data_IF_344147608903
#
_entry.id   IF_344147608903
#
_cell.length_a   1.000
_cell.length_b   1.000
_cell.length_c   1.000
_cell.angle_alpha   90.00
_cell.angle_beta   90.00
_cell.angle_gamma   90.00
#
_symmetry.space_group_name_H-M   'P 1'
#
loop_
_entity.id
_entity.type
_entity.pdbx_description
1 polymer ?
#
# COMPACT_ATOMS: atom_id res chain seq x y z
N UNK A 1 -8.67 -2.34 -10.32
CA UNK A 1 -7.39 -2.05 -9.18
C UNK A 1 -8.09 -2.57 -8.20
N UNK A 2 -7.13 -3.21 -7.27
CA UNK A 2 -7.57 -4.38 -6.48
C UNK A 2 -6.13 -3.99 -5.24
N UNK A 3 -7.04 -3.53 -4.19
CA UNK A 3 -6.10 -3.28 -2.91
C UNK A 3 -6.83 -4.25 -1.91
N UNK A 4 -5.85 -5.15 -1.45
CA UNK A 4 -6.42 -5.97 -0.79
C UNK A 4 -5.41 -5.47 0.72
N UNK A 5 -5.58 -6.22 2.09
CA UNK A 5 -5.18 -6.57 3.18
C UNK A 5 -5.30 -7.96 3.63
N UNK A 6 -4.42 -8.73 4.17
CA UNK A 6 -4.37 -9.58 4.67
C UNK A 6 -5.52 -11.08 3.80
N UNK A 7 -4.99 -10.87 2.66
CA UNK A 7 -5.71 -11.42 1.63
C UNK A 7 -4.74 -12.35 0.50
N UNK A 8 -5.28 -13.59 0.37
CA UNK A 8 -4.61 -14.71 -0.38
C UNK A 8 -4.10 -14.22 -1.77
N UNK A 9 -2.86 -14.41 -2.58
CA UNK A 9 -2.42 -14.52 -3.44
C UNK A 9 -1.99 -15.82 -3.72
N UNK A 10 -2.52 -16.33 -5.01
CA UNK A 10 -2.22 -17.81 -5.19
C UNK A 10 -1.57 -17.85 -6.20
N UNK A 11 -0.98 -18.55 -6.42
CA UNK A 11 0.35 -19.55 -7.26
C UNK A 11 -0.14 -20.96 -7.47
N UNK A 12 0.21 -21.83 -8.84
CA UNK A 12 0.17 -22.88 -9.38
C UNK A 12 1.93 -23.02 -9.81
N UNK A 13 2.41 -23.58 -8.99
CA UNK A 13 3.75 -24.33 -8.97
C UNK A 13 4.12 -25.81 -9.24
N UNK A 14 4.38 -26.73 -10.29
CA UNK A 14 4.38 -28.15 -10.57
C UNK A 14 3.65 -28.83 -9.83
N UNK A 15 1.93 -28.33 -10.04
CA UNK A 15 0.79 -28.82 -9.67
C UNK A 15 0.22 -28.71 -8.14
N UNK A 16 1.00 -28.03 -7.48
CA UNK A 16 0.89 -27.52 -5.81
C UNK A 16 0.45 -26.16 -6.24
N UNK A 17 -0.51 -25.91 -5.51
CA UNK A 17 -0.94 -24.65 -4.96
C UNK A 17 -0.14 -23.94 -4.00
N UNK A 18 0.23 -22.74 -3.92
CA UNK A 18 0.80 -22.03 -2.77
C UNK A 18 0.43 -20.53 -2.47
N UNK A 19 0.27 -20.76 -1.43
CA UNK A 19 -0.72 -19.56 -1.17
C UNK A 19 0.17 -18.42 -0.18
N UNK A 20 -0.17 -17.22 -0.58
CA UNK A 20 0.63 -16.30 0.55
C UNK A 20 0.08 -14.88 0.65
N UNK A 21 -0.23 -14.51 1.99
CA UNK A 21 -1.57 -13.22 2.22
C UNK A 21 -0.66 -12.53 2.77
N UNK A 22 -0.22 -11.85 2.11
CA UNK A 22 0.43 -10.26 2.15
C UNK A 22 -0.33 -9.25 3.77
N UNK A 23 0.38 -8.59 4.41
CA UNK A 23 -0.28 -7.19 4.99
C UNK A 23 -0.86 -6.20 4.27
N UNK A 24 -0.42 -5.93 3.01
CA UNK A 24 -0.74 -5.10 1.65
C UNK A 24 -0.40 -5.52 0.72
N UNK A 25 -1.60 -5.46 -0.57
CA UNK A 25 -1.12 -5.30 -1.88
C UNK A 25 -1.69 -4.64 -2.85
N UNK A 26 -1.04 -4.24 -3.99
CA UNK A 26 -1.81 -3.56 -4.64
C UNK A 26 -1.73 -3.88 -6.29
N UNK A 27 -2.43 -4.03 -6.95
CA UNK A 27 -2.73 -4.60 -8.65
C UNK A 27 -3.47 -3.54 -9.28
N UNK A 28 -2.77 -3.34 -10.41
CA UNK A 28 -3.22 -2.47 -10.98
C UNK A 28 -4.50 -2.48 -11.61
N UNK A 29 -4.89 -3.64 -12.48
CA UNK A 29 -6.26 -3.83 -13.21
C UNK A 29 -6.70 -5.64 -12.84
N UNK A 30 -7.80 -5.71 -12.25
CA UNK A 30 -8.07 -7.11 -12.35
C UNK A 30 -9.03 -7.00 -12.99
N UNK A 31 -9.67 -8.16 -13.54
CA UNK A 31 -10.60 -8.61 -14.15
C UNK A 31 -12.24 -8.63 -13.57
N UNK A 32 -13.26 -8.63 -14.14
CA UNK A 32 -14.43 -8.42 -13.13
C UNK A 32 -14.72 -9.89 -12.62
N UNK A 33 -15.90 -9.90 -11.57
CA UNK A 33 -16.51 -11.29 -11.16
C UNK A 33 -17.59 -11.23 -11.35
N UNK A 34 -18.21 -12.55 -11.87
CA UNK A 34 -19.77 -12.70 -11.87
C UNK A 34 -20.38 -12.30 -11.08
N UNK A 35 -21.57 -11.59 -11.02
CA UNK A 35 -22.81 -11.68 -10.47
C UNK A 35 -22.76 -12.59 -9.04
N UNK A 36 -22.83 -12.14 -7.97
CA UNK A 36 -22.78 -13.14 -7.04
C UNK A 36 -21.91 -14.00 -6.08
N UNK A 37 -20.84 -13.61 -7.43
CA UNK A 37 -19.32 -14.28 -7.12
C UNK A 37 -18.67 -13.80 -5.93
N UNK A 38 -18.11 -13.75 -4.95
CA UNK A 38 -16.73 -13.34 -3.96
C UNK A 38 -15.42 -13.71 -4.00
N UNK A 39 -14.92 -12.92 -4.29
CA UNK A 39 -12.93 -13.08 -4.68
C UNK A 39 -12.42 -13.23 -3.22
N UNK A 40 -12.13 -14.61 -3.17
CA UNK A 40 -12.01 -14.75 -1.64
C UNK A 40 -10.05 -14.61 -1.69
N UNK A 41 -9.75 -15.09 -3.00
CA UNK A 41 -8.15 -14.86 -3.47
C UNK A 41 -8.03 -14.25 -4.36
N UNK A 42 -6.83 -13.93 -4.57
CA UNK A 42 -6.04 -13.50 -6.25
C UNK A 42 -5.01 -14.18 -6.73
N UNK A 43 -5.39 -14.58 -8.28
CA UNK A 43 -4.47 -15.19 -8.90
C UNK A 43 -4.44 -14.50 -10.04
N UNK A 44 -3.02 -13.93 -9.80
CA UNK A 44 -1.68 -13.56 -10.81
C UNK A 44 -2.00 -13.93 -12.57
N UNK A 45 -2.23 -13.38 -13.20
CA UNK A 45 -2.46 -13.40 -14.84
C UNK A 45 -3.91 -14.18 -15.20
N UNK A 46 -4.47 -14.79 -14.38
CA UNK A 46 -5.75 -15.38 -14.46
C UNK A 46 -6.88 -14.18 -13.98
N UNK A 47 -6.53 -14.00 -12.91
CA UNK A 47 -7.96 -12.72 -12.35
C UNK A 47 -7.71 -11.19 -12.89
N UNK A 48 -6.89 -10.83 -13.31
CA UNK A 48 -5.95 -9.43 -14.07
C UNK A 48 -4.44 -9.77 -14.09
N UNK A 49 -3.72 -8.66 -14.48
CA UNK A 49 -2.54 -8.14 -13.96
C UNK A 49 -1.73 -8.52 -13.25
N UNK A 50 -0.36 -8.46 -13.27
CA UNK A 50 0.51 -8.99 -12.05
C UNK A 50 0.18 -8.19 -11.21
N UNK A 51 0.87 -8.86 -9.59
CA UNK A 51 0.75 -8.01 -8.60
C UNK A 51 1.97 -7.15 -8.39
N UNK A 52 1.66 -5.81 -8.41
CA UNK A 52 2.19 -4.21 -9.16
C UNK A 52 3.50 -4.41 -7.52
N UNK A 53 2.72 -4.23 -6.16
CA UNK A 53 3.72 -3.44 -4.70
C UNK A 53 2.59 -5.18 -3.80
N UNK A 54 3.53 -5.20 -2.87
CA UNK A 54 3.78 -5.98 -1.24
C UNK A 54 4.16 -5.18 -0.49
N UNK A 55 3.19 -5.23 0.61
CA UNK A 55 3.78 -5.01 2.18
C UNK A 55 3.77 -5.95 2.74
N UNK A 56 5.10 -5.90 3.60
CA UNK A 56 4.53 -7.10 5.00
C UNK A 56 4.96 -6.34 6.14
N UNK A 57 4.63 -6.46 7.07
CA UNK A 57 4.36 -5.24 8.63
C UNK A 57 5.21 -6.82 9.92
N UNK A 58 6.43 -6.03 9.81
CA UNK A 58 7.60 -7.32 10.70
C UNK A 58 6.63 -7.27 12.11
N UNK A 59 6.43 -8.07 12.48
CA UNK A 59 6.56 -8.25 14.07
C UNK A 59 7.84 -9.53 15.13
N UNK A 60 7.59 -9.14 16.05
CA UNK A 60 8.71 -9.49 17.53
C UNK A 60 8.75 -10.68 16.95
N UNK A 61 8.38 -11.72 16.59
CA UNK A 61 8.04 -13.36 16.57
C UNK A 61 7.95 -13.86 15.14
N UNK A 62 7.73 -13.07 13.97
CA UNK A 62 7.78 -13.58 12.34
C UNK A 62 9.37 -13.13 11.81
N UNK A 63 10.20 -13.83 11.67
CA UNK A 63 11.04 -14.04 10.88
C UNK A 63 10.86 -14.59 9.53
N UNK A 64 9.81 -14.71 9.00
CA UNK A 64 9.33 -14.86 7.82
C UNK A 64 8.57 -14.24 6.52
N UNK A 65 8.76 -13.21 6.90
CA UNK A 65 8.91 -12.16 5.91
C UNK A 65 9.93 -11.72 5.04
N UNK A 66 10.86 -11.96 5.70
CA UNK A 66 12.26 -11.89 5.03
C UNK A 66 12.76 -13.32 4.35
N UNK A 67 12.09 -14.50 4.57
CA UNK A 67 12.52 -15.84 4.22
C UNK A 67 12.84 -15.86 3.01
N UNK A 68 13.94 -16.28 2.53
CA UNK A 68 14.65 -16.49 0.78
C UNK A 68 14.11 -18.08 0.66
N UNK A 69 13.39 -18.66 1.62
CA UNK A 69 13.77 -20.10 0.84
C UNK A 69 13.33 -20.76 -0.07
N UNK A 70 13.79 -21.12 -1.25
CA UNK A 70 13.96 -21.65 -2.24
C UNK A 70 13.01 -22.96 -2.21
N UNK A 71 12.67 -24.06 -1.18
CA UNK A 71 12.07 -24.73 -1.06
C UNK A 71 10.31 -24.85 -0.43
N UNK A 72 10.17 -25.59 -0.43
CA UNK A 72 8.35 -25.61 0.06
C UNK A 72 8.41 -26.20 1.74
N UNK A 73 7.43 -25.08 2.46
CA UNK A 73 7.33 -24.28 2.46
C UNK A 73 8.41 -22.64 2.22
N UNK A 74 7.73 -22.38 0.23
CA UNK A 74 8.63 -21.16 0.08
C UNK A 74 8.73 -19.83 1.27
N UNK A 75 9.65 -19.54 1.34
CA UNK A 75 10.15 -18.28 2.33
C UNK A 75 8.70 -16.95 1.61
N UNK A 76 8.53 -15.66 1.92
CA UNK A 76 7.64 -15.06 1.21
C UNK A 76 8.97 -14.13 0.47
N UNK A 77 9.84 -13.53 0.79
CA UNK A 77 10.64 -12.89 -0.52
C UNK A 77 10.93 -13.77 -1.16
N UNK A 78 11.08 -15.03 -1.52
CA UNK A 78 11.41 -15.99 -2.66
C UNK A 78 10.10 -15.34 -2.92
N UNK A 79 9.16 -16.12 -2.73
CA UNK A 79 7.79 -16.25 -3.38
C UNK A 79 7.16 -15.22 -3.99
N UNK A 80 8.03 -13.64 -3.61
CA UNK A 80 7.42 -12.43 -4.18
C UNK A 80 8.18 -12.28 -5.05
N UNK A 81 9.39 -12.42 -5.11
CA UNK A 81 10.81 -12.38 -5.52
C UNK A 81 10.84 -12.83 -7.19
N UNK A 82 10.82 -14.60 -6.92
CA UNK A 82 10.74 -15.33 -7.94
C UNK A 82 9.91 -15.99 -8.59
N UNK A 83 8.51 -16.35 -7.99
CA UNK A 83 7.42 -16.83 -8.03
C UNK A 83 6.69 -15.65 -8.73
N UNK A 84 5.79 -14.42 -8.30
CA UNK A 84 5.18 -13.75 -8.24
C UNK A 84 6.19 -12.72 -9.29
N UNK A 85 7.08 -12.18 -8.75
CA UNK A 85 7.85 -11.56 -9.49
C UNK A 85 7.48 -10.00 -9.27
N UNK A 86 6.72 -9.95 -8.21
CA UNK A 86 6.47 -8.46 -7.50
C UNK A 86 7.63 -7.31 -8.00
N UNK A 87 7.17 -6.11 -8.63
CA UNK A 87 7.93 -5.47 -8.47
C UNK A 87 8.76 -4.60 -7.30
N UNK A 88 7.83 -4.18 -6.92
CA UNK A 88 8.52 -3.43 -5.22
C UNK A 88 7.59 -4.01 -4.34
N UNK A 89 8.53 -4.74 -3.22
CA UNK A 89 8.18 -5.07 -2.12
C UNK A 89 8.79 -4.26 -0.51
N UNK A 90 7.93 -4.21 0.31
CA UNK A 90 8.27 -3.26 1.38
C UNK A 90 8.04 -3.75 2.44
N UNK A 91 8.85 -4.14 3.87
CA UNK A 91 9.07 -3.92 4.81
C UNK A 91 9.14 -2.90 5.69
N UNK A 92 7.55 -2.97 6.73
CA UNK A 92 7.62 -1.80 7.62
C UNK A 92 7.49 -2.50 8.90
N UNK A 93 8.67 -1.93 10.02
CA UNK A 93 8.40 -2.41 11.20
C UNK A 93 8.24 -1.53 12.14
N UNK A 94 6.67 -1.57 12.73
CA UNK A 94 6.44 -0.61 13.36
C UNK A 94 6.76 -0.61 15.33
N UNK A 95 7.85 -0.98 15.41
CA UNK A 95 8.43 -1.18 16.94
C UNK A 95 9.85 -0.86 16.80
N UNK A 96 10.22 -0.85 15.69
CA UNK A 96 11.55 -0.25 15.08
C UNK A 96 11.83 0.76 14.08
N UNK A 97 11.28 1.79 14.07
CA UNK A 97 10.55 2.19 12.73
C UNK A 97 10.96 2.72 11.77
N UNK A 98 11.18 1.66 10.87
CA UNK A 98 12.12 1.28 9.61
C UNK A 98 11.44 0.61 8.45
N UNK A 99 11.33 1.52 7.49
CA UNK A 99 10.50 1.55 6.25
C UNK A 99 12.13 0.60 5.43
N UNK A 100 11.89 -0.41 4.51
CA UNK A 100 12.93 -0.84 3.50
C UNK A 100 11.57 -1.45 1.72
N UNK A 101 12.54 -0.45 1.23
CA UNK A 101 11.77 -0.93 0.30
C UNK A 101 12.60 -1.69 -1.05
N UNK A 102 12.59 -2.68 -1.35
CA UNK A 102 13.13 -3.52 -2.47
C UNK A 102 12.51 -3.83 -3.93
N UNK A 103 13.43 -3.05 -5.13
CA UNK A 103 12.83 -3.02 -6.22
C UNK A 103 13.56 -4.13 -6.99
N UNK A 104 12.47 -5.00 -7.53
CA UNK A 104 13.12 -6.00 -8.35
C UNK A 104 13.62 -5.62 -10.09
N UNK A 105 14.98 -5.94 -10.09
CA UNK A 105 15.08 -5.40 -11.27
C UNK A 105 15.98 -6.71 -11.57
N UNK A 106 16.31 -6.89 -12.95
CA UNK A 106 16.92 -8.05 -13.73
C UNK A 106 16.51 -9.31 -13.02
N UNK A 107 15.72 -9.31 -12.30
CA UNK A 107 15.33 -10.49 -11.41
C UNK A 107 15.96 -10.98 -10.13
N UNK A 108 16.11 -10.44 -9.43
CA UNK A 108 16.74 -9.94 -8.34
C UNK A 108 16.44 -8.72 -7.71
N UNK A 109 16.57 -8.61 -6.23
CA UNK A 109 15.31 -7.04 -5.48
C UNK A 109 16.96 -6.69 -5.01
N UNK A 110 16.73 -5.64 -5.17
CA UNK A 110 17.45 -4.04 -5.30
C UNK A 110 16.97 -3.45 -4.06
N UNK A 111 17.63 -3.17 -2.59
CA UNK A 111 17.53 -2.31 -1.89
C UNK A 111 17.03 -1.24 -2.51
N UNK A 112 16.38 -0.41 -1.95
CA UNK A 112 16.32 1.64 -2.84
C UNK A 112 16.39 2.09 -1.40
N UNK A 113 17.19 3.54 -1.84
CA UNK A 113 17.67 4.39 -0.95
C UNK A 113 16.16 5.46 -1.02
N UNK A 114 15.77 6.04 0.49
CA UNK A 114 15.36 6.93 0.75
C UNK A 114 15.74 8.31 0.16
N UNK A 115 14.90 9.39 0.01
CA UNK A 115 15.28 10.69 0.07
C UNK A 115 15.63 11.03 0.64
N UNK A 116 15.88 12.71 0.83
CA UNK A 116 16.05 13.93 2.07
C UNK A 116 14.84 13.41 3.24
N UNK A 117 14.25 13.30 2.90
CA UNK A 117 12.79 13.58 3.67
C UNK A 117 12.53 11.79 4.50
N UNK A 118 13.73 10.70 4.32
CA UNK A 118 13.00 9.08 4.62
C UNK A 118 12.21 8.74 3.92
N UNK A 119 11.85 9.31 2.19
CA UNK A 119 10.88 8.61 1.49
C UNK A 119 11.34 8.09 0.49
N UNK A 120 10.39 6.63 0.03
CA UNK A 120 10.57 6.15 -0.98
C UNK A 120 9.48 6.24 -2.36
N UNK A 121 10.61 6.52 -3.48
CA UNK A 121 9.66 6.59 -4.54
C UNK A 121 8.57 5.00 -5.57
N UNK A 122 7.61 4.77 -5.38
CA UNK A 122 7.00 3.97 -5.61
C UNK A 122 6.26 4.01 -6.89
N UNK A 123 7.32 3.59 -8.27
CA UNK A 123 6.66 3.92 -9.43
C UNK A 123 5.45 3.23 -9.84
N UNK A 124 4.83 2.45 -9.50
CA UNK A 124 3.52 1.51 -9.99
C UNK A 124 2.39 2.65 -8.91
N UNK A 125 2.77 3.06 -8.00
CA UNK A 125 1.74 3.81 -8.16
C UNK A 125 2.03 5.80 -8.09
N UNK A 126 2.98 5.91 -8.48
CA UNK A 126 3.52 7.37 -8.70
C UNK A 126 3.27 8.31 -7.94
N UNK A 127 3.35 7.28 -6.41
CA UNK A 127 4.11 8.14 -5.07
C UNK A 127 5.23 7.88 -4.18
N UNK A 128 5.40 8.40 -3.18
CA UNK A 128 6.22 8.58 -2.51
C UNK A 128 5.80 7.78 -1.15
N UNK A 129 6.22 6.80 -0.59
CA UNK A 129 5.96 5.65 0.48
C UNK A 129 6.78 6.29 1.56
N UNK A 130 6.33 6.89 2.98
CA UNK A 130 7.60 7.11 3.53
C UNK A 130 6.63 7.00 5.25
N UNK A 131 7.06 7.12 6.29
CA UNK A 131 6.74 6.85 7.73
C UNK A 131 6.17 8.58 8.04
N UNK A 132 5.31 8.76 8.25
CA UNK A 132 4.63 9.66 9.28
C UNK A 132 4.33 9.71 11.01
N UNK A 133 5.35 9.93 11.73
CA UNK A 133 5.13 10.73 13.29
C UNK A 133 3.56 11.28 13.55
N UNK A 134 2.32 10.87 13.92
CA UNK A 134 0.99 11.07 14.60
C UNK A 134 0.36 10.72 15.20
N UNK A 135 -0.70 11.35 15.27
CA UNK A 135 -2.05 10.48 16.21
C UNK A 135 -3.00 10.85 15.33
N UNK A 136 -3.64 9.19 15.22
CA UNK A 136 -5.19 8.82 14.21
C UNK A 136 -5.87 7.56 15.08
N UNK A 137 -6.72 7.67 15.12
CA UNK A 137 -7.54 7.01 16.28
C UNK A 137 -7.61 6.79 17.57
N UNK A 138 -7.55 8.36 18.11
CA UNK A 138 -6.86 8.22 19.46
C UNK A 138 -5.11 7.37 19.78
N UNK A 139 -4.69 6.59 18.96
CA UNK A 139 -2.98 6.25 19.03
C UNK A 139 -2.09 7.42 18.30
N UNK A 140 -1.22 7.68 18.58
CA UNK A 140 -0.01 8.18 18.51
C UNK A 140 1.30 7.43 18.32
N UNK A 141 1.56 7.30 17.00
CA UNK A 141 2.60 5.80 16.65
C UNK A 141 3.19 6.97 15.14
N UNK A 142 4.01 5.85 14.56
CA UNK A 142 4.48 5.79 13.56
C UNK A 142 3.21 5.27 12.39
N UNK A 143 2.53 6.20 11.70
CA UNK A 143 2.27 5.77 10.34
C UNK A 143 2.62 5.56 9.29
N UNK A 144 2.32 4.31 8.14
CA UNK A 144 3.03 4.49 6.99
C UNK A 144 2.06 5.68 6.05
N UNK A 145 2.78 6.65 5.37
CA UNK A 145 1.28 7.35 4.43
C UNK A 145 2.24 7.50 3.11
N UNK A 146 1.15 8.98 2.17
CA UNK A 146 2.06 8.36 0.88
C UNK A 146 2.02 9.81 1.06
N UNK A 147 2.66 10.50 -0.45
CA UNK A 147 2.88 12.18 -0.74
C UNK A 147 3.23 11.78 -2.03
N UNK A 148 2.51 12.79 -2.87
CA UNK A 148 2.78 13.17 -4.18
C UNK A 148 4.11 13.65 -4.88
N UNK A 149 4.30 13.27 -5.83
CA UNK A 149 4.91 13.79 -6.73
C UNK A 149 5.75 15.22 -6.48
N UNK A 150 4.86 16.30 -6.22
CA UNK A 150 5.06 17.40 -5.20
C UNK A 150 5.44 17.44 -3.77
N UNK A 151 5.39 16.42 -3.25
CA UNK A 151 6.16 16.67 -1.97
C UNK A 151 4.11 16.78 -1.35
N UNK A 152 3.82 16.85 -1.72
CA UNK A 152 1.81 16.79 -0.62
C UNK A 152 1.51 15.62 -0.01
N UNK A 153 1.65 15.72 1.22
CA UNK A 153 0.89 14.65 1.64
C UNK A 153 -0.57 14.03 1.23
N UNK A 154 -0.74 13.27 0.92
CA UNK A 154 -2.30 12.56 1.00
C UNK A 154 -3.10 12.22 1.70
N UNK A 155 -4.00 13.13 1.56
CA UNK A 155 -5.10 13.00 3.23
C UNK A 155 -5.66 11.91 2.96
N UNK A 156 -6.66 11.14 4.42
CA UNK A 156 -7.38 10.59 4.17
C UNK A 156 -8.74 11.04 4.02
N UNK A 157 -9.53 10.31 3.66
CA UNK A 157 -10.75 11.00 3.08
C UNK A 157 -11.57 11.21 4.49
N UNK A 158 -11.40 11.42 5.98
CA UNK A 158 -11.89 11.93 7.11
C UNK A 158 -10.79 13.79 7.03
N UNK A 159 -9.65 13.50 6.74
CA UNK A 159 -8.91 14.92 6.72
C UNK A 159 -9.27 15.65 5.69
N UNK A 160 -9.69 15.26 4.41
CA UNK A 160 -10.13 15.66 3.46
C UNK A 160 -11.25 16.08 3.47
N UNK A 161 -12.69 15.34 4.45
CA UNK A 161 -14.42 15.87 4.49
C UNK A 161 -13.52 17.02 5.63
N UNK A 162 -12.93 17.50 6.42
CA UNK A 162 -12.74 18.27 7.13
C UNK A 162 -11.80 19.60 6.93
N UNK A 163 -11.28 19.23 5.82
CA UNK A 163 -10.25 20.28 4.86
C UNK A 163 -11.40 20.98 4.14
N UNK A 164 -12.55 20.29 3.60
CA UNK A 164 -13.49 20.96 2.82
C UNK A 164 -14.86 21.37 3.33
N UNK A 165 -14.58 21.10 4.90
CA UNK A 165 -15.60 22.25 5.76
C UNK A 165 -15.09 23.27 6.03
N UNK A 166 -13.64 23.25 6.47
CA UNK A 166 -13.52 24.28 6.98
C UNK A 166 -13.36 25.35 5.91
N UNK A 167 -12.76 25.03 4.77
CA UNK A 167 -13.26 26.09 3.51
C UNK A 167 -14.51 26.45 3.25
N UNK A 168 -15.58 25.74 3.05
CA UNK A 168 -17.00 26.00 3.09
C UNK A 168 -17.50 27.31 4.29
N UNK A 169 -16.88 26.77 5.16
CA UNK A 169 -17.26 27.59 6.71
C UNK A 169 -16.88 29.23 6.49
N UNK A 170 -15.39 29.06 6.01
CA UNK A 170 -14.67 30.34 5.49
C UNK A 170 -14.99 31.10 4.66
N UNK A 171 -15.69 30.39 3.82
CA UNK A 171 -15.56 30.82 2.20
C UNK A 171 -17.70 31.77 3.05
N UNK A 172 -18.22 30.62 3.62
CA UNK A 172 -19.62 31.20 4.30
C UNK A 172 -19.22 32.34 4.68
N UNK A 173 -18.41 32.41 5.72
CA UNK A 173 -17.86 34.01 6.47
C UNK A 173 -17.43 35.45 5.54
N UNK A 174 -17.11 34.86 4.33
CA UNK A 174 -16.35 35.85 3.57
C UNK A 174 -17.68 36.39 2.77
N UNK A 175 -18.74 35.60 2.63
CA UNK A 175 -19.44 36.00 1.73
C UNK A 175 -21.08 36.73 2.76
N UNK A 176 -21.23 36.69 3.81
CA UNK A 176 -22.02 36.97 4.53
C UNK A 176 -21.40 38.33 4.71
N UNK A 177 -19.90 38.63 5.04
CA UNK A 177 -19.11 40.06 5.08
C UNK A 177 -19.12 41.22 3.98
N UNK A 178 -19.45 40.20 2.81
CA UNK A 178 -19.68 40.68 1.46
C UNK A 178 -21.35 41.12 1.39
N UNK A 179 -22.26 40.77 2.36
CA UNK A 179 -23.57 40.86 2.24
C UNK A 179 -24.54 40.10 1.03
N UNK A 180 -23.40 38.89 1.20
CA UNK A 180 -24.53 37.74 0.28
C UNK A 180 -24.93 36.68 1.32
N UNK A 181 -26.09 36.05 1.46
CA UNK A 181 -26.37 34.57 2.47
C UNK A 181 -26.04 33.56 1.39
N UNK A 182 -25.02 32.71 2.18
CA UNK A 182 -24.37 31.48 1.70
C UNK A 182 -25.70 30.52 1.44
N UNK A 183 -26.67 30.73 2.71
CA UNK A 183 -27.96 29.31 2.96
C UNK A 183 -29.08 30.11 1.63
N UNK A 184 -28.94 30.96 0.85
CA UNK A 184 -29.92 31.66 0.29
C UNK A 184 -29.76 30.87 -1.46
N UNK A 185 -28.12 30.65 -1.37
CA UNK A 185 -28.07 30.36 -2.84
C UNK A 185 -28.00 28.48 -3.16
#
# INVERSE_FOLDING_TARGET
MLIGSNFGLVATLNKKIIVKAPDWFYVPQVHPVAVDVVRRSYTPNLEGEPVAVVMEFLSDTECGELSVRSTPPYGKLYFYEHILKVPTYVTYDPYEPSLEVRCLHSGEYTKQQADTNGRFWIPELELFLGIWPGERLCQTMNWLRWWDREGNLLLWSSEQAEQERQRADLLAAKLRELGVDPELL
#
